data_IF_243400107547
#
_entry.id   IF_243400107547
#
_cell.length_a   1.000
_cell.length_b   1.000
_cell.length_c   1.000
_cell.angle_alpha   90.00
_cell.angle_beta   90.00
_cell.angle_gamma   90.00
#
_symmetry.space_group_name_H-M   'P 1'
#
loop_
_entity.id
_entity.type
_entity.pdbx_description
1 polymer ?
#
# COMPACT_ATOMS: atom_id res chain seq x y z
N UNK A 1 -51.34 -4.18 -19.06
CA UNK A 1 -50.49 -3.96 -19.49
C UNK A 1 -49.07 -4.31 -18.43
N UNK A 2 -48.35 -5.36 -19.17
CA UNK A 2 -47.67 -6.11 -18.57
C UNK A 2 -46.35 -4.98 -18.22
N UNK A 3 -45.83 -4.22 -16.87
CA UNK A 3 -44.35 -3.61 -17.30
C UNK A 3 -43.41 -4.76 -16.94
N UNK A 4 -42.38 -4.98 -17.67
CA UNK A 4 -41.03 -5.89 -18.05
C UNK A 4 -40.35 -4.86 -16.54
N UNK A 5 -39.83 -5.69 -15.29
CA UNK A 5 -38.81 -4.71 -15.00
C UNK A 5 -37.88 -4.92 -14.96
N UNK A 6 -36.73 -4.39 -15.91
CA UNK A 6 -35.47 -4.82 -16.04
C UNK A 6 -34.77 -5.20 -15.01
N UNK A 7 -34.09 -6.19 -14.34
CA UNK A 7 -33.19 -6.34 -13.55
C UNK A 7 -31.84 -5.91 -13.99
N UNK A 8 -31.40 -4.80 -14.40
CA UNK A 8 -30.09 -4.26 -14.15
C UNK A 8 -29.00 -5.20 -13.54
N UNK A 9 -28.28 -6.16 -13.97
CA UNK A 9 -27.11 -6.85 -13.61
C UNK A 9 -26.21 -5.99 -13.19
N UNK A 10 -25.40 -5.23 -12.29
CA UNK A 10 -24.56 -4.48 -12.05
C UNK A 10 -23.11 -5.60 -12.04
N UNK A 11 -22.68 -5.95 -13.04
CA UNK A 11 -21.80 -6.80 -12.58
C UNK A 11 -20.07 -5.89 -12.47
N UNK A 12 -19.85 -6.23 -10.76
CA UNK A 12 -18.59 -5.64 -10.41
C UNK A 12 -17.48 -6.52 -11.10
N UNK A 13 -16.80 -5.86 -12.18
CA UNK A 13 -15.40 -6.64 -12.40
C UNK A 13 -14.23 -5.94 -10.95
N UNK A 14 -14.14 -6.75 -10.22
CA UNK A 14 -13.27 -6.41 -9.33
C UNK A 14 -12.21 -7.39 -10.13
N UNK A 15 -11.38 -6.04 -10.97
CA UNK A 15 -9.86 -5.83 -10.70
C UNK A 15 -9.20 -6.69 -9.85
N UNK A 16 -8.45 -8.03 -10.97
CA UNK A 16 -7.46 -8.66 -9.82
C UNK A 16 -6.60 -7.17 -9.32
N UNK A 17 -6.32 -7.61 -7.85
CA UNK A 17 -5.24 -6.67 -7.08
C UNK A 17 -4.58 -7.62 -7.65
N UNK A 18 -3.32 -6.37 -8.51
CA UNK A 18 -1.91 -6.80 -8.19
C UNK A 18 -1.46 -5.98 -6.94
N UNK A 19 -0.48 -7.05 -6.38
CA UNK A 19 0.11 -6.37 -5.42
C UNK A 19 1.46 -6.29 -5.88
N UNK A 20 2.51 -4.88 -5.02
CA UNK A 20 3.65 -4.86 -5.47
C UNK A 20 5.38 -6.04 -4.64
N UNK A 21 5.79 -5.89 -5.25
CA UNK A 21 7.00 -6.21 -5.04
C UNK A 21 6.98 -5.07 -3.77
N UNK A 22 7.35 -5.43 -2.40
CA UNK A 22 7.36 -4.18 -1.57
C UNK A 22 9.52 -3.49 -1.56
N UNK A 23 9.13 -2.35 -1.95
CA UNK A 23 10.60 -1.51 -1.72
C UNK A 23 10.74 -1.00 -0.49
N UNK A 24 9.89 -1.09 0.46
CA UNK A 24 10.09 -0.64 1.65
C UNK A 24 8.92 -0.70 2.57
N UNK A 25 9.22 -1.17 4.01
CA UNK A 25 8.44 -0.83 5.13
C UNK A 25 9.33 -0.32 5.91
N UNK A 26 8.44 0.33 7.25
CA UNK A 26 8.58 1.03 8.45
C UNK A 26 7.32 0.30 9.23
N UNK A 27 8.30 -0.59 10.20
CA UNK A 27 7.70 -1.63 11.36
C UNK A 27 8.90 -0.73 12.60
N UNK A 28 8.67 0.41 13.13
CA UNK A 28 8.90 0.58 14.49
C UNK A 28 10.02 1.71 13.99
N UNK A 29 10.04 2.22 12.75
CA UNK A 29 10.86 3.54 12.69
C UNK A 29 12.57 3.42 12.95
N UNK A 30 13.02 2.28 13.37
CA UNK A 30 14.39 2.01 14.13
C UNK A 30 15.22 1.87 12.93
N UNK A 31 15.45 1.86 11.95
CA UNK A 31 16.29 0.99 11.26
C UNK A 31 16.12 1.98 9.47
N UNK A 32 15.68 3.58 9.75
CA UNK A 32 15.06 3.58 7.79
C UNK A 32 15.36 4.89 7.97
N UNK A 33 15.59 5.93 7.98
CA UNK A 33 16.10 6.90 8.52
C UNK A 33 16.78 7.53 6.67
N UNK A 34 17.79 6.86 6.54
CA UNK A 34 18.41 6.73 5.33
C UNK A 34 17.54 6.72 3.88
N UNK A 35 16.34 5.98 4.17
CA UNK A 35 15.21 5.38 3.07
C UNK A 35 14.03 6.41 3.23
N UNK A 36 13.93 7.99 3.51
CA UNK A 36 13.50 8.50 3.95
C UNK A 36 13.88 10.33 3.45
N UNK A 37 13.13 10.82 3.01
CA UNK A 37 13.63 12.17 3.14
C UNK A 37 12.28 13.24 3.99
N UNK A 38 12.93 13.53 4.86
CA UNK A 38 11.89 14.53 6.28
C UNK A 38 12.43 15.62 5.55
N UNK A 39 11.45 17.20 5.37
CA UNK A 39 11.45 18.05 5.78
C UNK A 39 10.48 18.81 6.44
N UNK A 40 10.94 20.50 6.50
CA UNK A 40 9.58 21.10 7.43
C UNK A 40 10.12 20.51 8.75
N UNK A 41 8.69 20.53 9.69
CA UNK A 41 8.36 20.34 11.06
C UNK A 41 8.59 18.66 11.36
N UNK A 42 8.25 17.97 10.46
CA UNK A 42 7.90 16.36 10.31
C UNK A 42 9.30 15.81 10.88
N UNK A 43 9.15 14.47 11.80
CA UNK A 43 10.48 14.01 12.71
C UNK A 43 10.08 12.83 12.64
N UNK A 44 11.14 11.79 13.20
CA UNK A 44 10.61 10.49 14.30
C UNK A 44 11.13 10.71 15.25
N UNK A 45 9.93 10.22 15.85
CA UNK A 45 10.27 10.51 17.97
C UNK A 45 9.46 9.50 18.16
N UNK A 46 10.00 8.61 18.92
CA UNK A 46 9.59 7.88 19.88
C UNK A 46 8.85 6.41 18.68
N UNK A 47 9.74 5.94 17.92
CA UNK A 47 9.03 5.28 16.83
C UNK A 47 7.77 5.24 16.12
N UNK A 48 7.46 6.78 15.56
CA UNK A 48 6.95 7.10 14.37
C UNK A 48 6.79 8.12 13.86
N UNK A 49 6.67 8.60 13.08
CA UNK A 49 6.59 9.87 12.07
C UNK A 49 5.80 10.58 12.40
N UNK A 50 6.32 11.53 12.79
CA UNK A 50 5.63 12.73 13.26
C UNK A 50 5.12 14.04 12.01
N UNK A 51 4.04 14.20 11.13
CA UNK A 51 4.17 15.10 9.84
C UNK A 51 4.29 16.24 10.44
N UNK A 52 3.62 17.00 11.65
CA UNK A 52 3.56 17.84 12.46
C UNK A 52 2.93 17.83 13.62
N UNK A 53 3.76 18.69 14.63
CA UNK A 53 3.52 18.41 16.10
C UNK A 53 2.07 19.54 16.43
N UNK A 54 1.29 19.22 17.71
CA UNK A 54 0.39 20.04 17.75
C UNK A 54 0.46 20.93 18.49
N UNK A 55 0.72 22.49 17.49
CA UNK A 55 1.32 23.70 17.43
C UNK A 55 0.40 24.81 16.10
N UNK A 56 0.67 25.77 16.30
CA UNK A 56 0.10 26.61 15.55
C UNK A 56 1.41 26.76 14.31
N UNK A 57 0.51 26.61 13.14
CA UNK A 57 1.71 27.14 11.99
C UNK A 57 2.70 25.81 11.67
N UNK A 58 2.49 24.92 11.81
CA UNK A 58 3.80 23.75 11.52
C UNK A 58 3.17 23.40 10.41
N UNK A 59 4.04 22.80 9.39
CA UNK A 59 3.98 22.12 8.46
C UNK A 59 5.08 21.40 7.85
N UNK A 60 5.22 19.97 7.74
CA UNK A 60 5.92 18.95 7.75
C UNK A 60 5.71 18.10 6.25
N UNK A 61 6.99 17.24 5.20
CA UNK A 61 6.72 16.38 4.71
C UNK A 61 7.39 14.99 4.77
N UNK A 62 7.42 14.23 4.70
CA UNK A 62 8.43 13.06 4.08
C UNK A 62 8.16 12.32 3.06
N UNK A 63 9.19 11.70 2.40
CA UNK A 63 9.51 11.23 1.22
C UNK A 63 10.15 9.35 1.57
N UNK A 64 9.13 8.76 0.67
CA UNK A 64 10.08 7.14 0.39
C UNK A 64 10.91 7.90 -0.57
N UNK A 65 12.22 7.85 -0.34
CA UNK A 65 13.39 8.53 -1.21
C UNK A 65 14.64 7.58 -1.54
N UNK A 66 14.77 6.94 -1.18
CA UNK A 66 15.27 5.38 -1.43
C UNK A 66 15.73 4.94 -3.08
N UNK A 67 14.13 4.92 -3.54
CA UNK A 67 14.10 5.38 -5.17
C UNK A 67 12.48 5.60 -5.46
N UNK A 68 12.40 6.04 -6.67
CA UNK A 68 11.31 6.16 -7.34
C UNK A 68 10.33 5.23 -7.82
N UNK A 69 9.54 5.15 -7.71
CA UNK A 69 8.26 4.42 -8.33
C UNK A 69 7.95 4.32 -9.52
N UNK A 70 7.95 3.18 -10.57
CA UNK A 70 7.43 3.30 -11.43
C UNK A 70 6.05 2.83 -12.08
N UNK A 71 5.64 4.04 -12.33
CA UNK A 71 4.12 4.12 -12.41
C UNK A 71 3.62 3.29 -13.69
N UNK A 72 4.69 2.63 -14.37
CA UNK A 72 3.83 1.89 -15.73
C UNK A 72 3.29 0.25 -14.95
N UNK A 73 4.16 0.16 -13.84
CA UNK A 73 3.92 -1.42 -12.99
C UNK A 73 2.77 -0.50 -12.40
N UNK A 74 2.74 0.43 -11.73
CA UNK A 74 1.88 0.63 -10.38
C UNK A 74 2.45 0.14 -8.96
N UNK A 75 1.60 0.48 -8.10
CA UNK A 75 2.20 0.56 -6.60
C UNK A 75 0.75 -0.16 -5.68
N UNK A 76 1.69 -0.07 -4.51
CA UNK A 76 0.36 -0.42 -3.03
C UNK A 76 1.17 0.69 -2.25
N UNK A 77 0.41 1.55 -1.17
CA UNK A 77 1.14 1.20 0.23
C UNK A 77 -0.03 1.01 0.90
N UNK A 78 0.23 0.93 2.39
CA UNK A 78 -0.44 1.04 3.41
C UNK A 78 0.29 1.66 4.10
N UNK A 79 -0.58 1.96 5.36
CA UNK A 79 -0.59 2.22 6.51
C UNK A 79 -0.93 2.51 7.88
N UNK A 80 -0.40 2.43 8.93
CA UNK A 80 -1.13 3.11 10.26
C UNK A 80 -1.02 4.09 10.48
N UNK A 81 -1.85 5.23 10.73
CA UNK A 81 -1.99 6.80 11.29
C UNK A 81 -2.77 7.17 12.79
N UNK A 82 -2.09 7.93 13.48
CA UNK A 82 -3.15 8.58 14.35
C UNK A 82 -2.57 9.65 14.54
N UNK A 83 -4.46 10.58 14.46
CA UNK A 83 -4.32 11.98 15.45
C UNK A 83 -4.34 11.83 16.72
N UNK A 84 -3.39 12.66 17.78
CA UNK A 84 -3.83 13.21 18.72
C UNK A 84 -3.93 14.55 19.09
N UNK A 85 -3.56 15.31 20.35
CA UNK A 85 -3.31 15.96 21.00
C UNK A 85 -3.80 16.98 20.42
N UNK A 86 -5.20 17.36 20.27
CA UNK A 86 -6.12 18.14 19.65
C UNK A 86 -6.29 19.30 20.35
N UNK A 87 -6.07 20.62 19.51
CA UNK A 87 -6.32 21.53 19.85
C UNK A 87 -7.48 21.88 20.78
N UNK A 88 -7.98 22.43 22.19
CA UNK A 88 -8.96 22.39 22.98
C UNK A 88 -10.01 23.37 21.87
N UNK A 89 -9.53 24.09 21.41
CA UNK A 89 -10.24 25.79 21.27
C UNK A 89 -11.36 25.18 19.75
N UNK A 90 -10.37 24.25 19.07
CA UNK A 90 -11.01 24.03 17.71
C UNK A 90 -11.08 22.68 17.40
N UNK A 91 -10.80 21.58 18.24
CA UNK A 91 -10.97 20.02 18.95
C UNK A 91 -9.98 19.41 17.60
N UNK A 92 -9.42 20.34 16.90
CA UNK A 92 -7.88 20.08 16.31
C UNK A 92 -7.79 20.08 14.75
N UNK A 93 -7.37 19.95 13.99
CA UNK A 93 -6.98 19.92 12.58
C UNK A 93 -5.30 20.54 12.47
N UNK A 94 -5.28 20.51 10.87
CA UNK A 94 -6.45 20.67 9.71
C UNK A 94 -5.99 19.37 9.59
N UNK A 95 -5.14 18.11 9.09
CA UNK A 95 -5.35 17.13 8.66
C UNK A 95 -3.58 16.77 8.12
N UNK A 96 -3.57 15.79 7.58
CA UNK A 96 -2.75 15.17 6.48
C UNK A 96 -2.92 14.74 5.02
N UNK A 97 -2.09 14.19 4.06
CA UNK A 97 -2.30 13.88 2.38
C UNK A 97 -1.36 12.77 2.34
N UNK A 98 -1.61 11.96 1.68
CA UNK A 98 -0.76 11.10 0.80
C UNK A 98 -0.53 11.34 -0.19
N UNK A 99 0.79 11.24 -0.96
CA UNK A 99 0.78 12.49 -2.25
C UNK A 99 1.59 11.69 -2.95
N UNK A 100 1.56 11.61 -4.29
CA UNK A 100 2.25 11.17 -5.77
C UNK A 100 2.68 12.25 -6.45
N UNK A 101 4.05 12.57 -6.56
CA UNK A 101 5.06 13.94 -7.33
C UNK A 101 6.04 13.18 -7.58
N UNK A 102 6.67 14.27 -8.48
CA UNK A 102 7.69 14.24 -8.93
C UNK A 102 8.96 15.42 -8.87
N UNK A 103 8.65 16.10 -8.22
CA UNK A 103 8.63 17.82 -7.70
C UNK A 103 10.55 17.23 -6.45
N UNK A 104 10.94 18.46 -5.71
CA UNK A 104 11.99 18.69 -5.08
C UNK A 104 11.06 17.96 -4.16
N UNK A 105 12.16 16.95 -3.12
CA UNK A 105 11.44 16.49 -2.09
C UNK A 105 11.64 17.42 -0.88
N UNK A 106 12.43 18.35 -0.82
CA UNK A 106 12.67 19.50 0.13
C UNK A 106 11.26 20.76 -0.39
N UNK A 107 10.89 20.40 -1.19
CA UNK A 107 9.14 21.33 -1.67
C UNK A 107 8.32 21.38 -0.63
N UNK A 108 7.26 22.36 -0.02
CA UNK A 108 6.10 22.01 1.43
C UNK A 108 5.44 22.97 0.22
N UNK A 109 4.14 22.35 0.24
CA UNK A 109 2.49 23.82 -0.02
C UNK A 109 2.37 24.46 1.08
N UNK A 110 1.36 24.96 1.29
CA UNK A 110 0.70 25.93 2.62
C UNK A 110 0.64 25.40 3.61
N UNK A 111 -0.01 26.12 4.71
CA UNK A 111 0.04 25.71 5.94
C UNK A 111 -1.69 25.71 5.75
N UNK A 112 -2.35 25.17 7.16
CA UNK A 112 -3.70 25.05 7.74
C UNK A 112 -4.58 24.34 6.56
N UNK A 113 -5.37 24.84 5.94
CA UNK A 113 -6.47 24.38 4.63
C UNK A 113 -5.59 23.15 3.78
N UNK A 114 -4.32 24.03 3.40
CA UNK A 114 -3.56 23.58 2.80
C UNK A 114 -2.63 22.45 2.88
N UNK A 115 -3.05 21.92 3.99
CA UNK A 115 -2.28 20.57 4.50
C UNK A 115 -1.11 20.23 4.27
N UNK A 116 -0.36 21.02 3.34
CA UNK A 116 1.15 20.54 3.25
C UNK A 116 1.17 20.38 2.17
N UNK A 117 0.09 20.10 0.98
CA UNK A 117 0.12 19.91 -0.24
C UNK A 117 -0.35 20.62 -1.61
N UNK A 118 -0.97 21.55 -0.64
CA UNK A 118 -1.69 22.44 -2.03
C UNK A 118 -0.38 23.78 -1.73
N UNK A 119 -0.20 23.60 -3.05
CA UNK A 119 1.22 24.80 -3.35
C UNK A 119 2.51 23.96 -3.68
N UNK A 120 2.50 22.68 -4.06
CA UNK A 120 3.47 22.13 -4.14
C UNK A 120 3.42 22.04 -6.14
N UNK A 121 4.27 22.30 -6.95
CA UNK A 121 4.64 22.40 -8.17
C UNK A 121 4.18 21.43 -9.00
N UNK A 122 3.39 20.08 -8.75
CA UNK A 122 2.84 19.18 -9.04
C UNK A 122 2.94 18.35 -8.15
N UNK A 123 1.65 17.40 -8.50
CA UNK A 123 1.81 16.20 -7.87
C UNK A 123 0.11 15.44 -8.01
N UNK A 124 -0.23 14.47 -7.33
CA UNK A 124 -1.48 14.42 -6.87
C UNK A 124 -1.73 13.58 -5.22
N UNK A 125 -2.99 13.89 -4.67
CA UNK A 125 -3.32 13.93 -3.19
C UNK A 125 -4.60 12.98 -2.87
N UNK A 126 -4.09 12.27 -1.89
CA UNK A 126 -5.41 11.63 -1.06
C UNK A 126 -5.44 12.37 0.27
N UNK A 127 -6.00 13.48 0.17
CA UNK A 127 -6.62 14.69 1.46
C UNK A 127 -7.08 13.59 2.63
N UNK A 128 -6.82 13.54 3.65
CA UNK A 128 -6.83 13.22 4.91
C UNK A 128 -7.64 14.49 5.77
N UNK A 129 -8.47 15.13 5.43
CA UNK A 129 -9.47 16.19 6.29
C UNK A 129 -9.65 16.19 7.63
N UNK A 130 -9.48 16.47 8.78
CA UNK A 130 -9.96 16.35 9.97
C UNK A 130 -10.85 18.05 10.69
N UNK A 131 -10.88 18.97 9.77
CA UNK A 131 -11.15 20.20 10.33
C UNK A 131 -13.01 20.61 9.60
N UNK A 132 -13.92 20.85 9.62
CA UNK A 132 -15.27 21.26 9.18
C UNK A 132 -14.69 22.93 8.99
N UNK A 133 -14.34 22.74 7.65
CA UNK A 133 -14.29 23.91 6.99
C UNK A 133 -16.51 24.76 6.55
N UNK A 134 -17.25 24.55 7.02
CA UNK A 134 -18.72 24.33 6.93
C UNK A 134 -19.20 23.37 5.42
N UNK A 135 -18.20 22.64 5.54
CA UNK A 135 -18.48 21.39 4.43
C UNK A 135 -19.43 20.71 5.00
N UNK A 136 -19.94 20.29 5.53
CA UNK A 136 -21.15 19.17 6.22
C UNK A 136 -19.81 17.55 6.94
N UNK A 137 -19.28 18.27 7.41
CA UNK A 137 -18.48 17.24 7.63
C UNK A 137 -17.14 17.05 8.26
N UNK A 138 -17.18 16.60 9.77
CA UNK A 138 -15.64 16.72 10.69
C UNK A 138 -14.51 16.34 9.38
N UNK A 139 -14.80 15.12 9.01
CA UNK A 139 -13.97 14.20 8.53
C UNK A 139 -14.37 14.07 6.93
N UNK A 140 -13.25 14.50 5.97
CA UNK A 140 -13.28 13.80 4.85
C UNK A 140 -12.05 13.61 3.83
N UNK A 141 -12.36 12.77 2.99
CA UNK A 141 -11.14 12.25 2.02
C UNK A 141 -11.20 12.96 0.57
N UNK A 142 -10.55 13.45 0.26
CA UNK A 142 -10.48 14.47 -1.01
C UNK A 142 -9.09 13.67 -1.75
N UNK A 143 -9.38 13.40 -3.10
CA UNK A 143 -8.76 13.26 -3.87
C UNK A 143 -8.68 14.72 -5.05
N UNK A 144 -7.16 14.87 -4.99
CA UNK A 144 -6.89 16.04 -5.81
C UNK A 144 -5.63 15.97 -6.23
N UNK A 145 -5.35 16.41 -7.67
CA UNK A 145 -4.52 16.63 -8.46
C UNK A 145 -4.12 17.93 -9.14
N UNK A 146 -2.60 18.28 -9.27
CA UNK A 146 -2.32 19.68 -9.98
C UNK A 146 -2.68 19.29 -11.00
N UNK A 147 -3.12 20.83 -11.65
CA UNK A 147 -4.01 21.71 -13.41
C UNK A 147 -3.03 22.85 -13.19
N UNK A 148 -1.91 22.52 -14.42
CA UNK A 148 -0.96 23.25 -14.78
C UNK A 148 -1.75 24.54 -15.25
N UNK A 149 -3.09 24.26 -15.34
CA UNK A 149 -3.77 25.94 -16.49
C UNK A 149 -4.67 26.46 -15.48
N UNK A 150 -5.13 26.24 -14.12
CA UNK A 150 -5.32 26.76 -12.94
C UNK A 150 -4.29 27.14 -11.82
N UNK A 151 -3.09 26.49 -11.98
CA UNK A 151 -2.21 26.73 -11.77
C UNK A 151 -1.70 26.57 -10.06
N UNK A 152 -2.56 25.02 -9.71
CA UNK A 152 -2.43 24.60 -8.41
C UNK A 152 -3.38 23.19 -8.59
N UNK A 153 -3.96 23.07 -7.12
CA UNK A 153 -4.47 21.30 -7.05
C UNK A 153 -5.71 21.26 -7.34
N UNK A 154 -6.52 21.09 -8.24
CA UNK A 154 -7.89 20.61 -8.45
C UNK A 154 -8.62 19.74 -7.66
N UNK A 155 -9.71 19.47 -7.42
CA UNK A 155 -10.21 18.68 -6.51
C UNK A 155 -10.81 17.76 -7.68
N UNK A 156 -10.30 16.69 -7.52
CA UNK A 156 -11.50 15.72 -8.52
C UNK A 156 -12.37 14.87 -7.59
N UNK A 157 -12.71 14.51 -6.17
CA UNK A 157 -13.54 13.48 -5.72
C UNK A 157 -13.59 13.91 -4.18
N UNK A 158 -14.58 14.31 -3.28
CA UNK A 158 -14.66 14.04 -2.16
C UNK A 158 -15.79 13.23 -1.43
N UNK A 159 -15.04 12.56 -0.55
CA UNK A 159 -16.32 11.41 0.10
C UNK A 159 -16.50 11.88 1.56
N UNK A 160 -17.72 12.41 1.50
CA UNK A 160 -17.86 12.48 3.66
C UNK A 160 -18.36 11.70 4.75
N UNK A 161 -18.61 10.10 3.76
CA UNK A 161 -19.20 9.00 4.80
C UNK A 161 -17.70 8.21 5.10
N UNK A 162 -17.33 8.45 5.85
CA UNK A 162 -16.12 7.89 6.45
C UNK A 162 -16.24 7.86 8.10
N UNK A 163 -15.54 6.70 8.15
CA UNK A 163 -15.16 6.68 9.59
C UNK A 163 -14.39 8.19 10.79
N UNK A 164 -14.62 8.52 11.88
CA UNK A 164 -14.28 9.19 12.53
C UNK A 164 -12.83 8.79 12.49
N UNK A 165 -11.92 9.97 12.15
CA UNK A 165 -10.34 10.23 12.10
C UNK A 165 -9.84 10.64 13.05
N UNK A 166 -10.41 11.34 13.90
CA UNK A 166 -9.74 12.49 14.94
C UNK A 166 -10.46 11.86 16.25
N UNK A 167 -10.68 10.53 16.74
CA UNK A 167 -10.79 10.11 18.13
C UNK A 167 -9.49 9.81 18.84
N UNK A 168 -8.71 9.68 17.90
CA UNK A 168 -7.46 9.77 19.02
C UNK A 168 -6.56 8.35 19.05
N UNK A 169 -7.62 6.69 18.16
CA UNK A 169 -6.98 5.37 18.07
C UNK A 169 -6.33 5.70 16.76
N UNK A 170 -5.62 4.22 16.58
CA UNK A 170 -5.35 4.12 15.63
C UNK A 170 -5.90 3.39 14.37
N UNK A 171 -5.55 4.41 12.91
CA UNK A 171 -6.64 4.22 11.52
C UNK A 171 -5.75 3.50 10.65
N UNK A 172 -6.42 2.36 9.59
CA UNK A 172 -5.89 1.81 8.77
C UNK A 172 -5.63 1.88 7.31
N UNK A 173 -5.20 2.84 6.26
CA UNK A 173 -5.44 3.31 4.86
C UNK A 173 -4.72 2.17 4.22
N UNK A 174 -5.25 1.91 3.26
CA UNK A 174 -4.37 1.75 1.96
C UNK A 174 -4.56 2.14 0.31
N UNK A 175 -3.90 2.04 -0.09
CA UNK A 175 -3.70 2.50 -1.52
C UNK A 175 -3.38 2.09 -2.56
N UNK A 176 -4.25 1.97 -3.43
CA UNK A 176 -3.17 1.34 -4.69
C UNK A 176 -3.30 2.04 -6.11
N UNK A 177 -2.53 1.64 -6.89
CA UNK A 177 -2.67 2.32 -7.96
C UNK A 177 -2.59 1.08 -9.28
N UNK A 178 -2.90 0.59 -9.86
CA UNK A 178 -3.44 -0.57 -11.08
C UNK A 178 -4.18 -0.39 -12.21
N UNK A 179 -4.00 -0.71 -13.30
CA UNK A 179 -4.58 -0.48 -14.45
C UNK A 179 -5.32 0.46 -14.32
N UNK A 180 -4.46 1.50 -14.64
CA UNK A 180 -5.03 3.44 -14.52
C UNK A 180 -6.16 3.81 -13.51
N UNK A 181 -6.33 2.92 -12.67
CA UNK A 181 -7.10 3.18 -11.51
C UNK A 181 -6.05 3.55 -10.08
N UNK A 182 -6.56 4.40 -9.43
CA UNK A 182 -6.21 4.76 -8.05
C UNK A 182 -7.53 4.64 -7.19
N UNK A 183 -7.48 3.37 -6.13
CA UNK A 183 -7.99 2.90 -5.39
C UNK A 183 -7.66 2.80 -4.03
N UNK A 184 -8.49 3.50 -2.72
CA UNK A 184 -8.20 3.80 -1.56
C UNK A 184 -9.04 3.24 -0.64
N UNK A 185 -8.89 2.84 0.57
CA UNK A 185 -9.44 2.05 1.34
C UNK A 185 -9.09 3.01 2.72
N UNK A 186 -9.81 2.60 3.80
CA UNK A 186 -9.74 3.27 4.64
C UNK A 186 -10.56 2.17 5.89
N UNK A 187 -9.98 2.13 6.98
CA UNK A 187 -10.45 1.15 7.93
C UNK A 187 -11.01 -0.45 7.94
N UNK A 188 -10.84 -0.63 6.15
CA UNK A 188 -11.29 -2.04 5.46
C UNK A 188 -10.46 -2.59 4.77
N UNK A 189 -10.45 -4.03 4.66
CA UNK A 189 -9.54 -4.50 3.52
C UNK A 189 -10.55 -4.75 2.55
N UNK A 190 -11.36 -4.51 3.02
CA UNK A 190 -12.58 -5.22 1.49
C UNK A 190 -13.51 -4.10 0.65
N UNK A 191 -13.98 -3.01 1.49
CA UNK A 191 -14.65 -2.27 0.84
C UNK A 191 -14.01 -0.65 0.58
N UNK A 192 -13.64 -0.18 -1.14
CA UNK A 192 -12.91 0.84 -0.98
C UNK A 192 -14.05 2.12 -0.42
N UNK A 193 -13.25 2.93 0.11
CA UNK A 193 -13.83 4.48 -0.01
C UNK A 193 -14.08 5.03 -0.94
N UNK A 194 -13.13 5.29 -2.09
CA UNK A 194 -12.71 5.89 -3.33
C UNK A 194 -12.04 4.66 -4.22
N UNK A 195 -12.74 4.59 -5.86
CA UNK A 195 -12.05 4.29 -6.74
C UNK A 195 -11.94 5.27 -8.01
N UNK A 196 -10.88 5.57 -8.35
CA UNK A 196 -10.73 6.33 -9.56
C UNK A 196 -10.10 6.36 -10.88
N UNK A 197 -10.97 6.18 -11.85
CA UNK A 197 -9.67 6.37 -13.10
C UNK A 197 -8.70 7.54 -13.16
N UNK A 198 -7.79 7.41 -13.16
CA UNK A 198 -6.57 8.51 -13.22
C UNK A 198 -5.32 8.11 -14.19
N UNK A 199 -4.99 8.53 -14.99
CA UNK A 199 -3.75 8.87 -15.49
C UNK A 199 -2.26 9.03 -14.69
N UNK A 200 -1.59 8.78 -13.67
CA UNK A 200 -0.92 9.51 -13.22
C UNK A 200 0.29 9.87 -14.55
N UNK A 201 0.52 9.23 -14.87
CA UNK A 201 2.04 8.99 -15.69
C UNK A 201 1.75 11.13 -16.59
N UNK A 202 0.23 10.60 -16.94
CA UNK A 202 -0.47 12.07 -17.94
C UNK A 202 -0.03 13.08 -16.96
N UNK A 203 0.01 12.91 -15.89
CA UNK A 203 -0.92 14.18 -14.54
C UNK A 203 0.70 14.77 -14.23
N UNK A 204 1.84 13.67 -13.68
CA UNK A 204 3.01 13.88 -13.37
C UNK A 204 4.18 14.43 -14.45
N UNK A 205 3.60 14.16 -15.97
CA UNK A 205 4.60 14.22 -17.27
C UNK A 205 5.51 13.42 -17.07
N UNK A 206 5.29 12.13 -16.54
CA UNK A 206 6.63 11.11 -16.75
C UNK A 206 6.05 10.00 -15.72
N UNK A 207 6.37 8.89 -16.12
CA UNK A 207 6.71 7.57 -14.86
C UNK A 207 7.05 7.05 -14.39
N UNK A 208 7.66 8.23 -13.43
CA UNK A 208 8.29 8.03 -12.02
C UNK A 208 7.64 9.14 -11.08
N UNK A 209 7.34 8.59 -9.74
CA UNK A 209 7.14 9.30 -8.56
C UNK A 209 7.89 8.93 -7.35
N UNK A 210 7.76 9.75 -6.43
CA UNK A 210 7.87 9.71 -4.91
C UNK A 210 6.62 9.60 -4.73
N UNK A 211 6.50 9.09 -3.24
CA UNK A 211 5.38 8.85 -2.62
C UNK A 211 5.86 9.35 -0.68
N UNK A 212 5.16 9.75 -0.82
CA UNK A 212 4.92 10.46 0.91
C UNK A 212 3.76 11.16 1.13
N UNK A 213 3.99 11.67 2.44
CA UNK A 213 3.33 12.62 3.16
C UNK A 213 3.44 13.65 3.13
N UNK A 214 2.21 14.36 3.34
CA UNK A 214 2.61 16.14 4.03
C UNK A 214 1.44 16.58 4.80
N UNK A 215 1.68 17.36 6.02
CA UNK A 215 0.94 17.88 6.82
C UNK A 215 1.16 19.10 7.16
N UNK A 216 -0.38 19.86 7.23
CA UNK A 216 -0.13 21.27 8.26
C UNK A 216 -0.64 21.86 8.96
N UNK A 217 -0.43 22.53 9.95
CA UNK A 217 -2.09 23.44 10.94
C UNK A 217 -1.97 24.62 11.06
N UNK A 218 -3.15 25.08 11.49
CA UNK A 218 -3.40 26.66 11.43
C UNK A 218 -3.55 27.40 13.12
N UNK A 219 -4.97 27.51 13.30
CA UNK A 219 -5.21 28.07 14.33
C UNK A 219 -5.30 26.43 15.21
N UNK A 220 -6.11 25.53 14.28
CA UNK A 220 -6.80 24.40 14.76
C UNK A 220 -5.19 23.50 14.77
N UNK A 221 -4.99 22.89 15.63
CA UNK A 221 -3.86 21.62 15.32
C UNK A 221 -4.04 20.53 15.95
N UNK A 222 -3.17 19.25 15.59
CA UNK A 222 -3.09 17.75 16.02
C UNK A 222 -1.77 17.93 15.81
N UNK A 223 -1.41 16.39 16.55
CA UNK A 223 -0.22 15.60 16.56
C UNK A 223 -0.96 14.89 15.26
N UNK A 224 0.04 14.54 13.94
CA UNK A 224 -0.50 13.88 13.06
C UNK A 224 1.00 13.16 12.56
N UNK A 225 0.36 11.56 13.40
CA UNK A 225 1.43 10.21 13.62
C UNK A 225 1.09 9.49 12.44
N UNK A 226 2.20 9.12 11.57
CA UNK A 226 2.45 7.74 10.94
C UNK A 226 3.10 6.63 11.75
N UNK A 227 2.23 5.70 12.08
CA UNK A 227 3.14 4.74 13.17
C UNK A 227 3.24 3.60 12.78
N UNK A 228 2.94 3.39 11.53
CA UNK A 228 3.59 1.70 10.36
C UNK A 228 3.53 2.69 8.44
N UNK A 229 4.60 2.21 8.12
CA UNK A 229 4.05 2.52 6.23
C UNK A 229 4.80 1.63 5.31
N UNK A 230 3.94 0.79 4.60
CA UNK A 230 4.80 0.17 3.43
C UNK A 230 4.60 0.65 1.99
N UNK A 231 5.76 0.57 1.39
CA UNK A 231 5.55 0.97 0.07
C UNK A 231 5.87 -0.34 -1.38
N UNK A 232 4.60 -0.49 -2.32
CA UNK A 232 5.13 -1.81 -2.62
C UNK A 232 5.14 -1.22 -3.79
N UNK A 233 6.08 -1.87 -4.92
CA UNK A 233 5.80 -1.67 -6.79
C UNK A 233 5.24 -2.94 -7.31
N UNK A 234 4.07 -2.81 -8.10
CA UNK A 234 3.78 -3.98 -8.48
C UNK A 234 5.37 -4.69 -9.44
N UNK A 235 5.19 -6.05 -9.37
CA UNK A 235 5.56 -7.09 -10.60
C UNK A 235 5.57 -7.44 -11.65
N UNK A 236 6.18 -7.29 -12.79
CA UNK A 236 5.47 -7.64 -13.98
C UNK A 236 5.36 -8.83 -13.96
N UNK A 237 4.35 -9.69 -14.81
CA UNK A 237 4.15 -11.20 -15.01
C UNK A 237 5.38 -11.16 -15.36
N UNK A 238 6.24 -12.91 -15.11
CA UNK A 238 7.62 -13.06 -15.31
C UNK A 238 7.00 -14.00 -17.00
N UNK A 239 8.09 -13.98 -17.86
CA UNK A 239 7.70 -14.40 -19.00
C UNK A 239 8.02 -16.08 -19.22
N UNK A 240 6.56 -16.43 -18.43
CA UNK A 240 6.09 -17.82 -18.63
C UNK A 240 5.17 -18.01 -19.08
N UNK A 241 5.13 -19.48 -19.13
CA UNK A 241 3.47 -19.61 -20.04
C UNK A 241 2.64 -20.46 -18.80
N UNK A 242 2.27 -19.59 -18.03
CA UNK A 242 1.57 -20.93 -17.02
C UNK A 242 0.29 -21.58 -16.99
N UNK A 243 -0.39 -20.63 -18.19
CA UNK A 243 -1.17 -21.37 -18.74
C UNK A 243 -1.30 -22.75 -19.12
N UNK A 244 -0.02 -23.33 -18.85
CA UNK A 244 0.48 -24.29 -19.44
C UNK A 244 0.86 -25.22 -18.56
N UNK A 245 0.99 -24.67 -17.10
CA UNK A 245 1.77 -25.27 -15.76
C UNK A 245 0.58 -26.06 -15.16
N UNK A 246 0.65 -27.23 -14.95
CA UNK A 246 -0.18 -27.80 -13.93
C UNK A 246 -0.46 -27.30 -12.67
N UNK A 247 -1.04 -26.66 -11.34
CA UNK A 247 -0.48 -26.82 -10.72
C UNK A 247 -1.51 -27.67 -9.76
N UNK A 248 -0.90 -28.13 -8.80
CA UNK A 248 -1.58 -29.17 -7.75
C UNK A 248 -1.35 -28.28 -6.19
N UNK A 249 -2.60 -28.34 -5.71
CA UNK A 249 -2.47 -27.77 -4.26
C UNK A 249 -2.59 -28.68 -3.55
N UNK A 250 -1.36 -28.68 -2.60
CA UNK A 250 -0.99 -29.61 -2.20
C UNK A 250 -0.70 -29.69 -0.12
N UNK A 251 -0.59 -28.19 0.19
CA UNK A 251 -0.98 -28.01 2.00
C UNK A 251 -1.91 -26.96 1.87
N UNK A 252 -2.81 -26.88 3.11
CA UNK A 252 -3.42 -25.84 3.09
C UNK A 252 -2.59 -25.50 4.70
N UNK A 253 -2.53 -23.96 4.85
CA UNK A 253 -2.39 -23.03 6.58
C UNK A 253 -3.54 -22.47 6.60
N UNK A 254 -3.58 -22.15 8.01
CA UNK A 254 -4.67 -21.57 8.49
C UNK A 254 -3.75 -20.61 9.18
N UNK A 255 -4.45 -18.78 8.75
CA UNK A 255 -3.77 -17.63 9.26
C UNK A 255 -4.48 -17.26 9.87
N UNK A 256 -4.22 -16.62 11.26
CA UNK A 256 -5.07 -15.50 12.10
C UNK A 256 -4.98 -14.36 11.89
N UNK A 257 -3.99 -13.70 11.33
CA UNK A 257 -3.61 -12.38 11.23
C UNK A 257 -3.79 -12.58 9.60
N UNK A 258 -4.25 -11.28 8.93
CA UNK A 258 -4.09 -10.57 7.67
C UNK A 258 -2.83 -10.19 7.31
N UNK A 259 -1.76 -9.46 8.31
CA UNK A 259 -0.31 -9.21 8.27
C UNK A 259 0.20 -9.85 8.12
N UNK A 260 0.66 -10.71 7.05
CA UNK A 260 1.74 -12.20 7.11
C UNK A 260 2.98 -11.50 6.44
N UNK A 261 4.04 -12.45 6.66
CA UNK A 261 5.25 -12.34 6.54
C UNK A 261 5.78 -14.10 5.71
N UNK A 262 5.82 -13.63 4.70
CA UNK A 262 6.23 -14.46 3.26
C UNK A 262 7.75 -14.76 2.78
N UNK A 263 8.53 -16.10 3.67
CA UNK A 263 9.82 -16.41 2.86
C UNK A 263 10.30 -16.98 2.37
N UNK A 264 11.25 -17.25 1.38
CA UNK A 264 11.15 -18.28 0.43
C UNK A 264 12.56 -18.28 0.55
N UNK A 265 13.41 -20.02 0.74
CA UNK A 265 14.96 -19.71 0.37
C UNK A 265 14.98 -21.32 0.19
N UNK A 266 15.93 -21.71 -0.50
CA UNK A 266 16.79 -23.04 -0.86
C UNK A 266 17.32 -23.88 0.81
N UNK A 267 16.07 -24.62 0.79
CA UNK A 267 16.35 -25.60 2.57
C UNK A 267 16.99 -26.92 1.99
N UNK A 268 17.55 -26.82 0.94
CA UNK A 268 17.86 -28.04 0.33
C UNK A 268 19.79 -28.06 0.20
N UNK A 269 20.29 -27.54 -1.86
CA UNK A 269 21.28 -27.48 -2.39
C UNK A 269 21.17 -26.73 -3.32
N UNK A 270 21.97 -25.52 -2.97
CA UNK A 270 22.10 -24.21 -4.22
C UNK A 270 22.58 -25.15 -5.34
N UNK A 271 22.00 -24.94 -6.23
CA UNK A 271 22.11 -25.64 -7.47
C UNK A 271 21.42 -24.56 -8.89
N UNK A 272 20.90 -23.40 -8.46
CA UNK A 272 20.37 -22.69 -9.68
C UNK A 272 19.24 -22.66 -9.75
N UNK A 273 18.35 -23.22 -8.79
CA UNK A 273 16.92 -23.26 -8.91
C UNK A 273 16.69 -21.27 -9.00
N UNK A 274 15.08 -21.08 -10.48
CA UNK A 274 15.06 -20.14 -10.59
C UNK A 274 13.19 -19.76 -10.55
N UNK A 275 13.11 -19.43 -9.34
CA UNK A 275 11.40 -19.57 -9.36
C UNK A 275 10.70 -17.74 -9.21
N UNK A 276 9.68 -17.94 -9.21
CA UNK A 276 8.86 -17.13 -9.17
C UNK A 276 7.46 -17.68 -8.01
N UNK A 277 7.12 -16.73 -6.98
CA UNK A 277 6.21 -16.55 -6.09
C UNK A 277 4.78 -15.88 -6.64
N UNK A 278 3.68 -16.99 -7.02
CA UNK A 278 2.60 -16.01 -7.28
C UNK A 278 1.45 -16.37 -5.85
N UNK A 279 0.85 -14.78 -5.25
CA UNK A 279 -0.39 -15.28 -4.12
C UNK A 279 -1.86 -14.59 -4.84
N UNK A 280 -2.60 -15.81 -5.03
CA UNK A 280 -3.57 -15.55 -5.47
C UNK A 280 -3.21 -14.83 -6.99
N UNK A 281 -3.47 -13.88 -7.36
CA UNK A 281 -3.35 -13.29 -8.92
C UNK A 281 -2.33 -12.20 -8.76
N UNK A 282 -1.36 -12.35 -7.73
CA UNK A 282 -0.28 -11.74 -7.54
C UNK A 282 0.93 -11.82 -7.87
N UNK A 283 1.86 -11.52 -8.60
CA UNK A 283 3.30 -12.06 -8.07
C UNK A 283 3.93 -11.05 -6.90
N UNK A 284 4.25 -12.21 -5.76
CA UNK A 284 5.10 -11.31 -4.94
C UNK A 284 6.17 -11.58 -5.28
N UNK A 285 6.97 -12.65 -5.73
CA UNK A 285 9.02 -12.31 -6.24
C UNK A 285 9.00 -12.96 -7.63
N UNK A 286 9.28 -12.60 -8.27
CA UNK A 286 9.82 -12.81 -9.60
C UNK A 286 11.64 -13.49 -10.22
N UNK A 287 11.66 -14.20 -10.93
CA UNK A 287 13.10 -14.56 -11.23
C UNK A 287 14.09 -14.79 -10.57
N UNK A 288 13.76 -15.19 -9.40
CA UNK A 288 14.40 -15.44 -8.32
C UNK A 288 15.23 -16.15 -7.93
N UNK A 289 17.01 -16.44 -8.36
CA UNK A 289 17.06 -17.40 -7.86
C UNK A 289 18.03 -17.86 -6.16
N UNK A 290 17.14 -19.08 -6.18
CA UNK A 290 17.01 -19.48 -4.61
C UNK A 290 18.63 -19.77 -4.35
N UNK A 291 18.58 -18.80 -2.68
CA UNK A 291 19.76 -19.34 -1.83
C UNK A 291 19.47 -19.65 -0.31
N UNK A 292 20.42 -20.17 0.24
CA UNK A 292 20.02 -20.27 1.60
C UNK A 292 19.58 -18.73 2.40
N UNK A 293 19.93 -17.98 2.37
CA UNK A 293 19.31 -16.56 2.84
C UNK A 293 18.13 -16.64 2.36
N UNK A 294 17.37 -16.52 3.68
CA UNK A 294 15.87 -16.02 3.64
C UNK A 294 15.48 -14.82 3.19
N UNK A 295 14.37 -14.92 1.77
CA UNK A 295 13.86 -13.53 1.29
C UNK A 295 12.87 -13.66 1.69
N UNK A 296 12.57 -12.50 2.51
CA UNK A 296 11.09 -12.62 3.60
C UNK A 296 10.28 -11.08 2.65
N UNK A 297 8.91 -11.45 2.32
CA UNK A 297 8.22 -10.39 1.60
C UNK A 297 7.05 -10.18 2.52
N UNK A 298 6.68 -8.86 2.99
CA UNK A 298 5.08 -9.21 3.64
C UNK A 298 4.19 -8.95 2.98
N UNK A 299 2.95 -9.41 3.60
CA UNK A 299 1.60 -9.86 2.72
C UNK A 299 0.63 -9.39 3.40
N UNK A 300 -0.28 -8.77 2.88
CA UNK A 300 -1.65 -8.49 3.64
C UNK A 300 -2.76 -9.09 2.47
N UNK A 301 -2.90 -10.43 3.69
CA UNK A 301 -4.34 -10.96 2.96
C UNK A 301 -5.85 -10.83 2.97
N UNK A 302 -6.07 -10.72 1.70
CA UNK A 302 -7.83 -9.98 1.06
C UNK A 302 -8.25 -11.45 1.43
N UNK A 303 -9.66 -11.55 1.26
CA UNK A 303 -10.85 -12.56 1.17
C UNK A 303 -10.82 -13.24 2.26
N UNK A 304 -10.62 -14.51 2.15
CA UNK A 304 -10.83 -15.63 3.43
C UNK A 304 -10.20 -16.88 2.85
N UNK A 305 -9.63 -16.82 1.63
CA UNK A 305 -8.64 -18.23 0.98
C UNK A 305 -7.96 -17.40 -0.23
N UNK A 306 -6.89 -17.70 0.20
CA UNK A 306 -5.93 -17.47 -1.62
C UNK A 306 -4.82 -18.83 -1.66
N UNK A 307 -4.12 -18.94 -2.87
CA UNK A 307 -3.24 -19.97 -3.08
C UNK A 307 -1.59 -18.95 -2.98
N UNK A 308 -0.67 -19.71 -2.68
CA UNK A 308 0.58 -19.50 -2.81
C UNK A 308 1.22 -21.08 -3.75
N UNK A 309 1.63 -19.98 -5.11
CA UNK A 309 2.04 -21.13 -5.95
C UNK A 309 3.46 -21.15 -6.45
N UNK A 310 4.23 -21.76 -6.67
CA UNK A 310 5.89 -22.30 -7.30
C UNK A 310 5.86 -22.29 -8.30
N UNK A 311 6.28 -21.37 -8.85
CA UNK A 311 6.60 -21.13 -10.52
C UNK A 311 8.32 -21.84 -11.00
N UNK A 312 8.45 -22.65 -11.68
CA UNK A 312 10.26 -22.89 -11.99
C UNK A 312 10.07 -22.36 -13.09
N UNK A 313 11.59 -21.28 -13.42
CA UNK A 313 11.96 -20.80 -14.58
C UNK A 313 13.14 -21.67 -15.65
N UNK A 314 13.76 -22.69 -14.67
CA UNK A 314 14.75 -23.75 -15.26
C UNK A 314 13.72 -25.07 -14.03
N UNK A 315 14.99 -25.45 -14.27
CA UNK A 315 14.77 -27.04 -13.59
C UNK A 315 16.73 -27.48 -12.56
N UNK A 316 17.20 -25.89 -12.29
CA UNK A 316 17.96 -26.24 -11.47
C UNK A 316 19.38 -27.12 -12.30
N UNK A 317 20.55 -27.64 -11.44
CA UNK A 317 21.58 -28.44 -11.84
C UNK A 317 20.53 -29.85 -11.11
N UNK A 318 19.68 -29.97 -10.12
CA UNK A 318 19.50 -31.22 -9.56
C UNK A 318 17.53 -30.77 -9.46
N UNK A 319 16.80 -31.58 -10.75
CA UNK A 319 15.69 -31.04 -10.65
C UNK A 319 14.99 -32.18 -9.85
N UNK A 320 13.39 -31.69 -9.66
CA UNK A 320 12.72 -30.22 -9.55
C UNK A 320 13.14 -29.47 -9.27
N UNK A 321 12.66 -28.01 -9.15
CA UNK A 321 13.18 -26.68 -8.34
C UNK A 321 12.57 -27.44 -6.76
N UNK A 322 13.40 -26.69 -5.81
CA UNK A 322 13.01 -26.88 -4.31
C UNK A 322 12.92 -25.64 -3.56
N UNK A 323 11.81 -25.22 -3.08
CA UNK A 323 11.56 -24.08 -2.28
C UNK A 323 10.65 -24.67 -0.48
N UNK A 324 11.51 -24.36 0.46
CA UNK A 324 10.92 -23.72 1.28
C UNK A 324 10.32 -22.38 1.22
N UNK A 325 8.59 -22.55 1.78
CA UNK A 325 7.86 -21.42 1.89
C UNK A 325 7.47 -21.28 3.48
N UNK A 326 7.70 -20.00 4.12
CA UNK A 326 7.51 -20.30 5.12
C UNK A 326 6.49 -18.93 5.42
N UNK A 327 5.32 -19.02 6.05
CA UNK A 327 3.80 -18.10 6.15
C UNK A 327 3.90 -17.66 7.54
N UNK A 328 4.44 -16.42 7.98
CA UNK A 328 4.25 -15.90 9.50
C UNK A 328 2.78 -15.16 9.94
N UNK A 329 2.46 -15.48 10.45
CA UNK A 329 0.92 -14.09 10.56
C UNK A 329 1.56 -13.58 12.02
N UNK A 330 2.59 -13.39 12.48
CA UNK A 330 2.71 -13.09 13.87
C UNK A 330 2.33 -13.60 15.41
N UNK A 331 1.67 -14.47 15.03
CA UNK A 331 1.26 -15.49 16.10
C UNK A 331 1.53 -17.08 15.72
N UNK A 332 2.10 -17.64 15.05
CA UNK A 332 2.70 -18.76 14.40
C UNK A 332 3.50 -18.76 12.97
N UNK A 333 4.62 -19.18 12.77
CA UNK A 333 5.13 -19.84 11.30
C UNK A 333 5.57 -21.14 10.90
N UNK A 334 3.74 -21.16 10.01
CA UNK A 334 4.60 -22.28 9.28
C UNK A 334 5.01 -22.61 8.09
N UNK A 335 6.06 -23.75 8.07
CA UNK A 335 7.06 -23.49 6.80
C UNK A 335 6.78 -25.07 6.07
N UNK A 336 6.34 -24.87 4.61
CA UNK A 336 6.05 -25.99 4.03
C UNK A 336 7.39 -25.56 2.80
N UNK A 337 7.27 -27.25 2.12
CA UNK A 337 8.21 -27.16 1.06
C UNK A 337 7.73 -27.36 -0.21
N UNK A 338 7.78 -26.69 -1.38
CA UNK A 338 7.31 -26.82 -2.74
C UNK A 338 8.35 -27.11 -3.18
N UNK A 339 7.86 -28.26 -4.59
CA UNK A 339 8.50 -28.62 -5.56
C UNK A 339 7.36 -27.60 -7.06
N UNK A 340 8.85 -27.43 -7.73
CA UNK A 340 7.88 -27.20 -9.52
C UNK A 340 9.08 -27.15 -10.49
N UNK A 341 8.56 -27.78 -11.56
CA UNK A 341 9.40 -27.68 -12.87
C UNK A 341 8.28 -26.98 -13.55
N UNK A 342 8.96 -27.52 -14.95
CA UNK A 342 8.55 -26.74 -16.20
C UNK A 342 7.35 -26.66 -16.38
N UNK A 343 6.50 -28.00 -16.15
CA UNK A 343 5.15 -28.77 -16.69
C UNK A 343 4.12 -28.25 -15.34
N UNK A 344 4.86 -28.88 -14.29
CA UNK A 344 4.21 -28.98 -12.38
C UNK A 344 4.28 -27.84 -11.51
N UNK A 345 3.34 -27.61 -10.98
CA UNK A 345 4.13 -26.61 -9.70
C UNK A 345 3.06 -27.03 -8.52
N UNK A 346 3.79 -27.04 -7.44
CA UNK A 346 2.95 -27.60 -6.01
C UNK A 346 2.39 -25.87 -5.40
N UNK A 347 1.02 -26.17 -4.75
CA UNK A 347 0.72 -25.07 -4.39
C UNK A 347 0.05 -24.99 -3.01
N UNK A 348 -0.15 -23.95 -1.90
CA UNK A 348 -0.54 -24.00 -0.86
C UNK A 348 -1.73 -23.31 -0.62
N UNK A 349 -2.85 -23.62 -0.09
CA UNK A 349 -4.19 -22.84 -0.04
C UNK A 349 -4.13 -22.31 1.65
N UNK A 350 -4.11 -21.08 1.10
CA UNK A 350 -4.23 -19.91 3.18
C UNK A 350 -5.71 -19.89 3.30
N UNK A 351 -5.78 -20.23 4.63
CA UNK A 351 -7.20 -20.14 4.90
C UNK A 351 -7.26 -18.81 6.37
N UNK A 352 -8.09 -17.56 5.92
CA UNK A 352 -7.92 -16.66 7.07
C UNK A 352 -9.19 -17.23 8.34
N UNK A 353 -8.38 -17.75 9.41
CA UNK A 353 -9.97 -18.00 10.46
C UNK A 353 -9.66 -16.69 11.56
N UNK A 354 -8.72 -15.87 11.36
CA UNK A 354 -9.07 -14.79 12.01
C UNK A 354 -8.33 -15.32 13.75
N UNK A 355 -8.37 -14.18 15.15
CA UNK A 355 -7.70 -14.39 15.91
C UNK A 355 -8.42 -15.30 16.70
N UNK A 356 -8.01 -16.38 17.80
CA UNK A 356 -8.80 -16.98 18.06
C UNK A 356 -9.02 -16.11 19.99
N UNK A 357 -10.46 -17.15 19.94
CA UNK A 357 -10.99 -16.18 21.20
C UNK A 357 -10.42 -16.39 22.32
#
# INVERSE_FOLDING_TARGET
MLRWMCVLVMVFFIAPEVKGQMLFQVDDFSAFEEDLTITGDARIIDNRLRLTPSERYQQGATWFSRQQIDLQRGFETEFIFKLTNHDPEHEGGDGFAFVVHNNDLQELGGFGDSIGYKGLSGGVAIEFDTYDNDEGSRNHVTLSYFDPGEGGFKRHATVHQIPEMSDGEPHYARITYADGFLTFWLDSYIFPVLSSKLDLPAILGTDKAWLGFTSATSFAHSDHDILEWMVGEFLPPPDLAIENIRVEPKYTVEVQSRNLRISVWDHNQIDGDIISLKVGDQWLINEYELVRARKTVPYTFTGFNTTIILYAHNLGDIPPNTAAVAIDDGVETQTINLEADLENSEAIEIIYRGPAD
#
